data_IF_004851476967
#
_entry.id   IF_004851476967
#
_cell.length_a   1.000
_cell.length_b   1.000
_cell.length_c   1.000
_cell.angle_alpha   90.00
_cell.angle_beta   90.00
_cell.angle_gamma   90.00
#
_symmetry.space_group_name_H-M   'P 1'
#
loop_
_entity.id
_entity.type
_entity.pdbx_description
1 polymer ?
#
# COMPACT_ATOMS: atom_id res chain seq x y z
N UNK A 1 5.15 18.67 -6.21
CA UNK A 1 3.76 18.29 -5.37
C UNK A 1 3.58 17.06 -5.35
N UNK A 2 3.24 15.96 -6.61
CA UNK A 2 3.13 14.57 -6.27
C UNK A 2 3.67 13.99 -5.09
N UNK A 3 5.02 14.27 -5.27
CA UNK A 3 6.52 13.46 -4.90
C UNK A 3 6.40 14.14 -3.15
N UNK A 4 5.69 15.33 -2.77
CA UNK A 4 5.68 16.22 -1.44
C UNK A 4 5.03 15.26 -0.58
N UNK A 5 3.55 14.80 -1.60
CA UNK A 5 2.49 14.14 -0.63
C UNK A 5 2.80 12.82 -0.50
N UNK A 6 4.10 12.22 -1.23
CA UNK A 6 4.47 11.37 -0.96
C UNK A 6 4.79 11.13 0.32
N UNK A 7 5.90 11.98 0.51
CA UNK A 7 6.79 11.54 1.65
C UNK A 7 6.14 12.24 2.64
N UNK A 8 5.34 12.62 2.72
CA UNK A 8 4.55 13.40 3.75
C UNK A 8 3.91 12.67 4.82
N UNK A 9 3.11 11.37 3.47
CA UNK A 9 2.68 10.15 3.75
C UNK A 9 3.27 9.13 4.59
N UNK A 10 4.33 9.08 3.81
CA UNK A 10 5.51 8.48 4.80
C UNK A 10 5.58 8.61 5.68
N UNK A 11 6.21 9.69 6.32
CA UNK A 11 6.08 9.96 7.56
C UNK A 11 5.15 10.11 8.82
N UNK A 12 4.15 10.62 8.04
CA UNK A 12 2.58 10.25 9.00
C UNK A 12 2.88 8.87 9.31
N UNK A 13 2.82 7.51 7.98
CA UNK A 13 2.95 6.25 8.50
C UNK A 13 3.78 5.82 9.55
N UNK A 14 5.09 6.92 9.19
CA UNK A 14 6.11 7.00 10.38
C UNK A 14 6.10 6.76 11.26
N UNK A 15 4.98 7.93 12.00
CA UNK A 15 5.10 8.53 13.43
C UNK A 15 3.85 8.17 14.28
N UNK A 16 2.88 7.70 13.25
CA UNK A 16 1.06 7.37 13.72
C UNK A 16 0.77 6.32 13.97
N UNK A 17 0.71 5.99 15.04
CA UNK A 17 0.38 4.66 15.77
C UNK A 17 -1.07 4.20 15.57
N UNK A 18 -1.85 4.98 14.84
CA UNK A 18 -3.40 4.78 14.07
C UNK A 18 -2.10 4.31 12.58
N UNK A 19 -1.92 4.94 12.00
CA UNK A 19 -1.46 5.17 10.26
C UNK A 19 -0.82 3.54 10.43
N UNK A 20 -0.03 2.82 11.25
CA UNK A 20 0.76 2.06 11.18
C UNK A 20 0.05 0.61 11.73
N UNK A 21 -1.13 0.90 12.46
CA UNK A 21 -2.34 -0.50 12.71
C UNK A 21 -2.91 -0.48 11.40
N UNK A 22 -3.42 0.48 10.97
CA UNK A 22 -4.19 0.37 9.41
C UNK A 22 -3.36 0.28 8.43
N UNK A 23 -2.20 0.66 8.37
CA UNK A 23 -1.30 -0.52 7.22
C UNK A 23 -1.17 -1.92 7.40
N UNK A 24 -0.86 -2.27 8.56
CA UNK A 24 -0.73 -3.59 8.45
C UNK A 24 -1.98 -4.04 7.89
N UNK A 25 -3.30 -3.94 8.24
CA UNK A 25 -4.49 -4.41 7.99
C UNK A 25 -5.14 -4.37 6.69
N UNK A 26 -4.36 -3.60 5.66
CA UNK A 26 -4.59 -3.25 4.09
C UNK A 26 -4.23 -4.59 3.44
N UNK A 27 -5.24 -4.76 2.33
CA UNK A 27 -5.23 -6.09 1.42
C UNK A 27 -4.51 -5.53 0.39
N UNK A 28 -4.74 -4.42 -0.50
CA UNK A 28 -4.77 -3.74 -1.51
C UNK A 28 -3.88 -2.46 -0.96
N UNK A 29 -3.05 -2.35 -2.64
CA UNK A 29 -2.10 -0.98 -2.86
C UNK A 29 -3.24 0.00 -2.96
N UNK A 30 -4.51 -0.53 -3.31
CA UNK A 30 -5.63 0.81 -3.48
C UNK A 30 -5.78 1.41 -1.97
N UNK A 31 -5.72 0.45 -1.54
CA UNK A 31 -6.80 0.77 0.36
C UNK A 31 -5.65 1.39 0.98
N UNK A 32 -4.40 1.64 0.55
CA UNK A 32 -3.07 2.28 1.12
C UNK A 32 -3.67 3.68 0.14
N UNK A 33 -3.80 4.06 -1.06
CA UNK A 33 -4.05 5.01 -1.48
C UNK A 33 -5.34 5.76 -1.26
N UNK A 34 -6.17 5.27 -0.69
CA UNK A 34 -7.40 5.96 0.44
C UNK A 34 -6.83 6.15 1.58
N UNK A 35 -6.47 5.15 2.42
CA UNK A 35 -6.21 5.75 3.13
C UNK A 35 -5.48 6.76 3.69
N UNK A 36 -4.56 7.35 2.43
CA UNK A 36 -3.61 8.38 1.75
C UNK A 36 -4.62 9.79 1.78
N UNK A 37 -5.32 9.44 0.62
CA UNK A 37 -6.34 10.29 0.25
C UNK A 37 -7.24 11.02 1.73
N UNK A 38 -7.59 10.06 2.44
CA UNK A 38 -8.49 10.59 3.54
C UNK A 38 -7.69 11.37 4.28
N UNK A 39 -6.59 11.62 4.81
CA UNK A 39 -5.67 12.76 5.09
C UNK A 39 -5.14 13.09 4.41
N UNK A 40 -5.85 13.68 3.01
CA UNK A 40 -5.69 14.78 2.14
C UNK A 40 -4.12 14.73 1.35
N UNK A 41 -3.57 13.70 1.48
CA UNK A 41 -2.23 13.26 0.67
C UNK A 41 -2.53 12.61 -0.49
N UNK A 42 -1.83 13.34 -1.79
CA UNK A 42 -2.53 12.65 -2.73
C UNK A 42 -1.32 12.00 -3.57
N UNK A 43 -1.30 10.18 -3.69
CA UNK A 43 -0.56 9.77 -3.82
C UNK A 43 -1.02 8.26 -4.87
N UNK A 44 -0.07 7.75 -5.47
CA UNK A 44 -0.17 6.74 -6.53
C UNK A 44 0.22 5.27 -6.05
N UNK A 45 -0.15 3.93 -6.50
CA UNK A 45 -0.28 2.72 -6.52
C UNK A 45 1.51 2.57 -7.51
N UNK A 46 1.98 3.32 -8.06
CA UNK A 46 3.20 3.42 -8.96
C UNK A 46 4.21 4.13 -7.86
N UNK A 47 3.49 4.95 -7.04
CA UNK A 47 4.56 5.46 -6.08
C UNK A 47 5.18 4.61 -5.15
N UNK A 48 4.30 4.06 -4.66
CA UNK A 48 3.55 2.97 -3.50
C UNK A 48 4.45 2.00 -4.34
N UNK A 49 5.11 1.04 -5.41
CA UNK A 49 5.53 0.02 -5.78
C UNK A 49 7.02 0.71 -6.06
N UNK A 50 7.30 1.80 -6.67
CA UNK A 50 8.50 2.16 -6.97
C UNK A 50 9.35 2.44 -5.46
N UNK A 51 9.19 2.58 -4.74
CA UNK A 51 9.05 3.04 -3.18
C UNK A 51 9.16 1.56 -2.50
N UNK A 52 8.22 0.58 -2.77
CA UNK A 52 8.41 -0.66 -1.45
C UNK A 52 9.35 -1.23 -0.81
N UNK A 53 10.42 -1.06 -1.93
CA UNK A 53 11.69 -1.56 -1.60
C UNK A 53 12.59 -1.12 -0.88
N UNK A 54 12.02 0.09 -0.75
CA UNK A 54 12.72 1.42 0.39
C UNK A 54 12.36 1.65 2.05
N UNK A 55 10.74 1.16 1.48
CA UNK A 55 9.95 1.28 2.54
C UNK A 55 10.19 -0.49 3.25
N UNK A 56 10.97 -0.44 4.15
CA UNK A 56 11.16 -1.55 5.25
C UNK A 56 10.91 -1.67 6.65
N UNK A 57 10.15 -0.94 7.09
CA UNK A 57 9.46 -0.65 8.07
C UNK A 57 8.24 -1.47 8.49
N UNK A 58 8.22 -1.95 9.53
CA UNK A 58 7.37 -3.15 10.07
C UNK A 58 5.98 -2.95 9.98
N UNK A 59 5.26 -1.83 9.77
CA UNK A 59 4.16 -1.24 9.49
C UNK A 59 3.91 -1.42 8.02
N UNK A 60 4.52 -1.57 7.24
CA UNK A 60 4.35 -1.85 5.72
C UNK A 60 4.08 -3.32 5.84
N UNK A 61 2.78 -3.61 4.78
CA UNK A 61 2.28 -5.12 4.70
C UNK A 61 2.85 -5.85 4.42
N UNK A 62 4.02 -5.30 2.78
CA UNK A 62 4.80 -5.81 2.45
C UNK A 62 6.66 -6.56 3.02
N UNK A 63 6.13 -6.01 4.35
CA UNK A 63 7.56 -5.72 4.90
C UNK A 63 8.06 -7.38 5.45
N UNK A 64 9.14 -8.12 5.32
CA UNK A 64 9.53 -9.40 5.07
C UNK A 64 9.11 -10.38 4.02
N UNK A 65 8.04 -9.79 3.49
CA UNK A 65 7.93 -10.01 2.29
C UNK A 65 8.74 -10.45 0.91
N UNK A 66 8.73 -11.85 0.27
CA UNK A 66 9.67 -11.68 -0.76
C UNK A 66 9.32 -11.17 -2.24
N UNK A 67 10.09 -11.10 -3.29
CA UNK A 67 9.91 -10.22 -4.27
C UNK A 67 8.50 -10.68 -5.08
N UNK A 68 8.35 -12.19 -5.19
CA UNK A 68 7.35 -12.13 -5.85
C UNK A 68 6.29 -11.73 -5.23
N UNK A 69 5.39 -11.54 -3.53
CA UNK A 69 4.91 -11.52 -3.19
C UNK A 69 4.58 -10.12 -3.14
N UNK A 70 5.54 -9.33 -3.33
CA UNK A 70 5.51 -7.74 -3.63
C UNK A 70 4.70 -7.36 -5.40
N UNK A 71 5.24 -8.11 -5.80
CA UNK A 71 4.67 -7.76 -7.23
C UNK A 71 3.85 -8.57 -7.58
N UNK A 72 3.01 -9.33 -6.51
CA UNK A 72 1.75 -9.80 -6.60
C UNK A 72 0.67 -8.67 -6.23
N UNK A 73 0.83 -8.60 -4.81
CA UNK A 73 0.15 -7.54 -4.12
C UNK A 73 0.02 -6.44 -5.24
N UNK A 74 0.94 -5.53 -5.67
CA UNK A 74 0.68 -4.46 -6.71
C UNK A 74 -0.02 -4.70 -7.96
N UNK A 75 0.23 -6.24 -8.22
CA UNK A 75 -0.51 -6.42 -9.70
C UNK A 75 -2.25 -6.92 -9.52
N UNK A 76 -2.58 -6.80 -7.47
CA UNK A 76 -3.84 -6.93 -7.77
C UNK A 76 -4.32 -8.55 -7.22
N UNK A 77 -3.02 -9.21 -7.56
CA UNK A 77 -3.09 -10.59 -7.28
C UNK A 77 -2.65 -11.16 -6.00
N UNK A 78 -2.87 -10.29 -4.44
CA UNK A 78 -2.23 -10.50 -3.47
C UNK A 78 -2.89 -12.29 -2.98
N UNK A 79 -2.89 -12.65 -1.92
CA UNK A 79 -2.72 -14.07 -1.31
C UNK A 79 -3.98 -14.03 -0.97
N UNK A 80 -5.24 -14.65 -1.39
CA UNK A 80 -6.74 -14.66 -1.00
C UNK A 80 -7.44 -14.13 -2.12
N UNK A 81 -6.77 -13.18 -3.53
CA UNK A 81 -7.72 -12.89 -4.39
C UNK A 81 -8.22 -14.40 -5.11
N UNK A 82 -8.82 -15.33 -5.05
CA UNK A 82 -9.32 -16.25 -5.88
C UNK A 82 -10.08 -15.21 -6.76
N UNK A 83 -10.10 -15.01 -8.18
CA UNK A 83 -10.92 -14.68 -8.80
C UNK A 83 -12.20 -15.09 -9.35
N UNK A 84 -13.37 -14.55 -8.37
CA UNK A 84 -14.33 -14.86 -8.45
C UNK A 84 -15.39 -13.54 -9.19
N UNK A 85 -14.76 -12.63 -9.35
CA UNK A 85 -15.56 -11.77 -10.23
C UNK A 85 -15.81 -11.48 -11.47
N UNK A 86 -15.87 -12.97 -12.20
CA UNK A 86 -16.43 -13.23 -13.40
C UNK A 86 -18.41 -13.64 -13.29
N UNK A 87 -19.22 -12.84 -12.62
CA UNK A 87 -20.66 -13.02 -12.70
C UNK A 87 -20.83 -12.32 -13.84
N UNK A 88 -21.24 -13.23 -14.76
CA UNK A 88 -22.17 -13.34 -15.88
C UNK A 88 -23.01 -12.03 -16.49
N UNK A 89 -22.82 -11.13 -17.44
CA UNK A 89 -23.98 -11.02 -18.16
C UNK A 89 -24.56 -11.81 -19.31
#
# INVERSE_FOLDING_TARGET
MASDHFYLFTAWASFSKEAQNLLQSVHSPQEIVELAAQKGYAISVEQLRLFARRLQEPHWVWNQQDDQWVEDFFAGQGPGVSLEWSVRT
#
